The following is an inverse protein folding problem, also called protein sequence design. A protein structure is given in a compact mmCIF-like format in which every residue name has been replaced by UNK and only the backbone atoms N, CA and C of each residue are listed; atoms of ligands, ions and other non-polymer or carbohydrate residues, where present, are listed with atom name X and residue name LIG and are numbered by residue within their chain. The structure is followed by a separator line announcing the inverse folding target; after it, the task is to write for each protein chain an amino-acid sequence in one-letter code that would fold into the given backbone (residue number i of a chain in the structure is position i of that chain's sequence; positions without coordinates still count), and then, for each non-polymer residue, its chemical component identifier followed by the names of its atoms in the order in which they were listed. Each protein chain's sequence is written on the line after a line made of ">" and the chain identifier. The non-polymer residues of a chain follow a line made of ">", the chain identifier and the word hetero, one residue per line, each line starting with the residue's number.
data_IF_675985795135
#
_entry.id   IF_675985795135
#
_cell.length_a   1.000
_cell.length_b   1.000
_cell.length_c   1.000
_cell.angle_alpha   90.00
_cell.angle_beta   90.00
_cell.angle_gamma   90.00
#
_symmetry.space_group_name_H-M   'P 1'
#
loop_
_entity.id
_entity.type
_entity.pdbx_description
1 polymer ?
#
# COMPACT_ATOMS: atom_id res chain seq x y z
N UNK A 1 20.57 -13.34 23.71
CA UNK A 1 20.33 -13.47 22.07
C UNK A 1 20.63 -12.34 21.44
N UNK A 2 21.40 -12.06 21.45
CA UNK A 2 21.93 -10.62 19.83
C UNK A 2 20.47 -10.10 19.25
N UNK A 3 19.63 -9.33 19.86
CA UNK A 3 18.38 -8.69 18.92
C UNK A 3 18.79 -8.54 17.39
N UNK A 4 18.67 -9.01 16.45
CA UNK A 4 18.67 -8.87 15.14
C UNK A 4 17.73 -7.77 14.68
N UNK A 5 17.82 -6.67 14.61
CA UNK A 5 17.12 -5.57 14.28
C UNK A 5 17.41 -5.52 12.86
N UNK A 6 16.21 -5.06 12.39
CA UNK A 6 16.44 -4.52 10.47
C UNK A 6 16.01 -3.31 10.76
N UNK A 7 16.61 -2.98 9.74
CA UNK A 7 15.91 -1.53 8.94
C UNK A 7 15.24 -1.31 8.01
N UNK A 8 14.26 -1.17 8.09
CA UNK A 8 13.44 -0.99 6.91
C UNK A 8 13.30 0.51 5.81
N UNK A 9 12.97 0.15 4.54
CA UNK A 9 13.35 1.17 3.96
C UNK A 9 12.34 1.29 2.64
N UNK A 10 11.25 2.15 2.70
CA UNK A 10 10.28 2.29 1.71
C UNK A 10 10.39 3.65 1.01
N UNK A 11 11.39 3.70 -0.43
CA UNK A 11 12.04 4.79 -0.88
C UNK A 11 10.49 5.13 -2.06
N UNK A 12 10.09 5.99 -2.05
CA UNK A 12 9.26 6.89 -2.68
C UNK A 12 10.00 7.79 -4.11
N UNK A 13 8.95 8.27 -4.93
CA UNK A 13 9.79 9.09 -5.76
C UNK A 13 10.14 10.60 -5.55
N UNK A 14 9.31 10.81 -4.16
CA UNK A 14 9.23 12.32 -3.36
C UNK A 14 9.73 11.83 -1.85
N UNK A 15 10.14 10.97 -1.61
CA UNK A 15 10.23 10.47 0.20
C UNK A 15 10.64 9.25 0.02
N UNK A 16 11.42 9.03 1.72
CA UNK A 16 11.66 7.98 1.94
C UNK A 16 11.17 7.59 3.78
N UNK A 17 10.51 6.96 3.46
CA UNK A 17 9.76 6.04 4.85
C UNK A 17 10.90 5.12 5.27
N UNK A 18 10.88 5.39 6.72
CA UNK A 18 12.07 4.38 7.47
C UNK A 18 12.03 3.69 9.01
N UNK A 19 12.24 2.78 9.13
CA UNK A 19 11.88 2.26 10.52
C UNK A 19 13.06 1.42 10.84
N UNK A 20 13.29 0.98 11.97
CA UNK A 20 13.80 -0.02 12.75
C UNK A 20 13.21 -0.66 13.54
N UNK A 21 13.12 -2.07 13.40
CA UNK A 21 12.17 -2.89 13.81
C UNK A 21 12.30 -4.10 14.58
N UNK A 22 12.41 -4.41 15.61
CA UNK A 22 12.61 -6.27 15.89
C UNK A 22 11.16 -6.88 15.09
N UNK A 23 11.96 -7.97 14.40
CA UNK A 23 11.09 -8.46 13.58
C UNK A 23 10.19 -9.69 14.47
N UNK A 24 10.57 -9.86 15.30
CA UNK A 24 10.21 -10.84 16.27
C UNK A 24 8.86 -10.27 16.93
N UNK A 25 9.31 -9.10 17.69
CA UNK A 25 7.79 -9.05 18.77
C UNK A 25 7.54 -7.74 18.38
N UNK A 26 7.79 -6.99 16.99
CA UNK A 26 7.65 -5.97 16.40
C UNK A 26 7.55 -4.43 17.00
N UNK A 27 8.49 -4.73 18.22
CA UNK A 27 8.71 -3.47 18.40
C UNK A 27 9.35 -2.18 17.45
N UNK A 28 9.30 -1.13 17.64
CA UNK A 28 9.95 0.10 16.51
C UNK A 28 10.96 0.98 18.18
N UNK A 29 11.93 0.45 17.67
CA UNK A 29 13.01 1.53 18.22
C UNK A 29 13.11 2.99 17.07
N UNK A 30 13.15 2.90 15.63
CA UNK A 30 12.80 4.20 14.90
C UNK A 30 11.65 4.18 13.97
N UNK A 31 11.34 5.08 13.48
CA UNK A 31 10.30 5.37 12.47
C UNK A 31 10.94 7.20 11.77
N UNK A 32 10.46 7.42 10.79
CA UNK A 32 10.58 8.70 10.18
C UNK A 32 10.00 8.45 8.77
N UNK A 33 10.08 9.71 8.11
CA UNK A 33 9.78 10.19 7.23
C UNK A 33 10.81 11.44 6.44
N UNK A 34 11.48 11.24 5.39
CA UNK A 34 12.19 11.83 4.53
C UNK A 34 11.23 12.77 3.47
N UNK A 35 11.00 13.77 3.42
CA UNK A 35 9.80 14.40 2.41
C UNK A 35 10.30 15.85 1.31
N UNK A 36 9.83 15.66 0.46
CA UNK A 36 10.06 16.96 0.03
C UNK A 36 11.05 17.26 -0.78
N UNK A 37 11.47 15.96 -0.95
CA UNK A 37 12.76 15.99 -1.92
C UNK A 37 12.99 16.49 -3.23
N UNK A 38 14.15 17.24 -4.10
CA UNK A 38 14.09 18.07 -5.04
C UNK A 38 13.63 19.46 -4.66
N UNK A 39 12.91 19.58 -3.49
CA UNK A 39 12.18 21.20 -3.50
C UNK A 39 13.10 21.88 -2.18
N UNK A 40 12.90 22.83 -2.05
CA UNK A 40 13.53 23.80 -1.21
C UNK A 40 13.24 23.39 0.25
N UNK A 41 11.97 23.37 0.76
CA UNK A 41 11.65 22.59 1.78
C UNK A 41 12.00 20.71 2.15
N UNK A 42 12.34 20.28 1.47
CA UNK A 42 12.94 19.00 2.11
C UNK A 42 13.76 19.15 3.13
N UNK A 43 13.46 17.73 3.55
CA UNK A 43 13.14 17.61 5.48
C UNK A 43 12.67 16.21 5.82
N UNK A 44 13.90 16.19 7.03
CA UNK A 44 13.29 14.19 7.52
C UNK A 44 12.52 14.83 9.18
N UNK A 45 11.23 14.51 9.29
CA UNK A 45 10.70 13.99 10.74
C UNK A 45 11.30 12.48 10.65
N UNK A 46 11.44 12.13 12.40
CA UNK A 46 11.39 11.01 13.44
C UNK A 46 11.08 10.63 14.98
N UNK A 47 10.94 9.40 14.83
CA UNK A 47 10.46 9.51 16.05
C UNK A 47 11.85 8.47 17.06
N UNK A 48 12.29 8.83 17.73
CA UNK A 48 13.51 7.78 18.50
C UNK A 48 13.05 7.71 19.98
N UNK A 49 12.96 6.34 20.27
CA UNK A 49 12.28 5.99 21.77
C UNK A 49 11.19 7.11 22.36
N UNK A 50 10.31 6.55 21.49
CA UNK A 50 8.82 8.02 21.41
C UNK A 50 8.84 9.48 21.18
N UNK A 51 10.23 10.17 20.92
CA UNK A 51 10.51 11.42 20.94
C UNK A 51 10.76 11.89 19.98
N UNK A 52 9.70 13.42 19.05
CA UNK A 52 9.67 13.47 17.90
C UNK A 52 10.80 14.47 17.83
N UNK A 53 11.26 14.64 16.75
CA UNK A 53 12.30 15.83 16.06
C UNK A 53 12.12 15.50 14.45
N UNK A 54 12.42 16.83 14.00
CA UNK A 54 12.40 17.42 12.77
C UNK A 54 13.59 17.87 12.55
N UNK A 55 14.32 17.66 11.26
CA UNK A 55 15.55 18.35 10.46
C UNK A 55 15.25 18.94 9.23
N UNK A 56 15.60 20.24 8.51
CA UNK A 56 16.01 20.48 7.16
C UNK A 56 17.01 19.19 6.68
N UNK A 57 16.93 18.83 5.50
CA UNK A 57 18.13 18.18 4.64
C UNK A 57 18.50 18.80 4.01
N UNK A 58 18.37 20.28 3.50
CA UNK A 58 19.06 20.99 2.46
C UNK A 58 18.18 21.59 1.41
N UNK A 59 18.45 22.43 0.56
CA UNK A 59 17.04 22.32 -0.93
C UNK A 59 18.13 21.03 -1.89
N UNK A 60 17.05 21.10 -2.21
CA UNK A 60 17.31 19.90 -3.21
C UNK A 60 17.74 18.52 -3.10
N UNK A 61 17.80 18.22 -1.68
CA UNK A 61 17.90 17.02 -1.19
C UNK A 61 17.22 15.82 -1.55
N UNK A 62 17.73 14.57 -1.59
CA UNK A 62 16.91 13.21 -2.17
C UNK A 62 17.75 12.19 -1.54
N UNK A 63 17.37 10.85 -1.62
CA UNK A 63 17.49 9.57 -1.09
C UNK A 63 19.44 9.34 -0.68
N UNK A 64 19.65 10.00 -1.41
CA UNK A 64 21.21 9.53 -0.65
C UNK A 64 21.50 10.47 0.54
N UNK A 65 21.22 11.68 0.44
CA UNK A 65 20.80 12.58 1.53
C UNK A 65 20.37 12.13 2.47
N UNK A 66 19.01 12.26 2.55
CA UNK A 66 18.24 11.17 3.16
C UNK A 66 18.77 10.04 4.33
N UNK A 67 19.25 8.98 3.57
CA UNK A 67 19.98 7.89 3.99
C UNK A 67 21.20 8.41 4.92
N UNK A 68 22.05 9.23 4.26
CA UNK A 68 23.14 9.71 4.79
C UNK A 68 22.83 10.75 5.98
N UNK A 69 21.61 11.22 5.48
CA UNK A 69 21.47 11.99 7.32
C UNK A 69 21.21 10.71 8.55
N UNK A 70 20.10 9.72 7.83
CA UNK A 70 19.63 8.63 8.84
C UNK A 70 20.80 7.98 9.73
N UNK A 71 21.92 7.73 8.93
CA UNK A 71 23.61 7.09 9.17
C UNK A 71 24.07 7.76 10.26
N UNK A 72 24.59 9.07 9.63
CA UNK A 72 25.77 10.03 10.17
C UNK A 72 25.15 10.94 11.26
N UNK A 73 24.10 11.07 11.23
CA UNK A 73 23.30 12.02 12.53
C UNK A 73 22.06 11.32 13.16
N UNK A 74 21.56 10.31 12.90
CA UNK A 74 19.95 9.94 13.70
C UNK A 74 20.43 8.42 14.20
N UNK A 75 21.58 7.77 13.46
CA UNK A 75 22.07 6.65 14.13
C UNK A 75 23.78 6.68 14.68
N UNK A 76 24.07 7.60 14.32
CA UNK A 76 25.68 8.54 15.45
C UNK A 76 25.57 8.62 16.83
N UNK A 77 23.64 9.64 17.03
CA UNK A 77 23.35 9.46 18.23
C UNK A 77 23.07 8.20 19.34
N UNK A 78 22.69 6.83 18.33
CA UNK A 78 22.80 5.86 19.42
C UNK A 78 23.66 4.63 18.47
N UNK A 79 25.04 4.33 18.45
CA UNK A 79 26.30 3.47 17.75
C UNK A 79 25.67 2.44 18.51
N UNK A 80 24.93 1.84 19.64
CA UNK A 80 24.42 0.41 19.84
C UNK A 80 22.99 0.38 19.00
N UNK A 81 22.13 1.51 18.85
CA UNK A 81 20.94 1.20 17.98
C UNK A 81 21.56 0.46 16.66
N UNK A 82 22.08 1.25 15.98
CA UNK A 82 22.96 0.85 14.65
C UNK A 82 23.69 -0.22 14.66
N UNK A 83 24.63 -0.83 15.73
CA UNK A 83 25.34 -2.37 16.13
C UNK A 83 24.36 -3.29 15.88
N UNK A 84 23.05 -2.59 16.12
CA UNK A 84 21.86 -3.97 16.39
C UNK A 84 21.01 -4.37 15.41
N UNK A 85 21.74 -3.25 13.97
CA UNK A 85 20.98 -3.75 12.49
C UNK A 85 21.67 -4.81 11.96
N UNK A 86 20.79 -6.14 11.51
CA UNK A 86 21.43 -7.12 11.20
C UNK A 86 20.88 -7.72 9.58
N UNK A 87 20.14 -6.73 9.58
CA UNK A 87 19.64 -6.71 8.11
C UNK A 87 18.65 -5.31 7.47
N UNK A 88 18.48 -5.19 6.08
CA UNK A 88 18.08 -4.30 5.86
C UNK A 88 16.76 -4.60 4.67
N UNK A 89 15.51 -4.25 4.74
CA UNK A 89 14.57 -4.94 4.12
C UNK A 89 14.31 -3.33 3.12
N UNK A 90 13.80 -4.03 2.09
CA UNK A 90 13.65 -2.80 0.76
C UNK A 90 12.02 -3.05 0.51
N UNK A 91 11.13 -2.22 0.35
CA UNK A 91 9.51 -2.25 -0.25
C UNK A 91 10.32 -1.72 -1.56
N UNK A 92 9.69 -2.69 -2.59
CA UNK A 92 9.86 -2.60 -3.99
C UNK A 92 8.25 -2.87 -4.78
N UNK A 93 7.47 -1.91 -5.48
CA UNK A 93 6.35 -1.71 -5.76
C UNK A 93 6.54 -2.76 -6.66
N UNK A 94 6.84 -3.01 -7.88
CA UNK A 94 6.65 -4.09 -8.74
C UNK A 94 8.33 -4.86 -9.15
N UNK A 95 7.53 -6.55 -8.92
CA UNK A 95 8.56 -7.67 -9.10
C UNK A 95 8.21 -8.26 -10.73
N UNK A 96 7.63 -7.81 -11.21
CA UNK A 96 6.85 -8.48 -12.68
C UNK A 96 6.92 -9.90 -12.05
N UNK A 97 6.60 -11.08 -13.29
CA UNK A 97 6.44 -12.11 -13.23
C UNK A 97 7.58 -13.05 -12.61
N UNK A 98 8.85 -12.72 -12.06
CA UNK A 98 9.96 -13.07 -12.03
C UNK A 98 10.28 -13.51 -10.72
N UNK A 99 10.11 -11.75 -9.46
CA UNK A 99 10.20 -11.56 -8.43
C UNK A 99 9.02 -11.82 -7.48
N UNK A 100 8.68 -12.73 -7.67
CA UNK A 100 6.59 -13.19 -7.14
C UNK A 100 7.05 -13.31 -5.56
N UNK A 101 8.08 -13.30 -4.68
CA UNK A 101 8.14 -13.50 -3.12
C UNK A 101 9.51 -12.74 -2.76
N UNK A 102 9.27 -12.37 -1.77
CA UNK A 102 10.69 -11.82 -0.68
C UNK A 102 12.21 -12.03 -1.24
N UNK A 103 12.83 -11.87 -1.64
CA UNK A 103 14.40 -12.54 -2.19
C UNK A 103 15.80 -11.26 -1.63
N UNK A 104 16.61 -11.80 -1.50
CA UNK A 104 17.84 -11.25 -0.88
C UNK A 104 18.37 -10.66 -1.91
N UNK A 105 18.93 -9.65 -1.98
CA UNK A 105 19.34 -8.96 -3.34
C UNK A 105 20.74 -9.18 -3.39
N UNK A 106 20.85 -10.10 -5.18
CA UNK A 106 21.74 -9.80 -5.71
C UNK A 106 22.03 -9.35 -6.93
N UNK A 107 22.51 -9.02 -8.08
CA UNK A 107 23.17 -8.22 -9.27
C UNK A 107 22.08 -8.90 -10.18
N UNK A 108 20.89 -10.10 -9.87
CA UNK A 108 20.35 -10.93 -10.44
C UNK A 108 18.48 -9.75 -10.42
N UNK A 109 18.52 -9.92 -8.93
CA UNK A 109 17.66 -9.29 -8.62
C UNK A 109 17.46 -7.68 -8.76
N UNK A 110 18.23 -6.90 -8.86
CA UNK A 110 19.08 -5.78 -9.20
C UNK A 110 18.18 -5.53 -10.88
N UNK A 111 18.61 -6.27 -11.55
CA UNK A 111 18.39 -6.83 -13.08
C UNK A 111 16.56 -6.79 -13.20
N UNK A 112 16.69 -7.68 -12.23
CA UNK A 112 14.88 -8.25 -12.29
C UNK A 112 14.26 -6.57 -11.70
N UNK A 113 14.51 -5.94 -11.25
CA UNK A 113 13.95 -4.95 -10.70
C UNK A 113 14.20 -3.75 -11.86
N UNK A 114 14.70 -3.45 -12.13
CA UNK A 114 15.35 -2.11 -13.57
C UNK A 114 14.28 -2.76 -14.67
N UNK A 115 14.22 -4.52 -14.87
CA UNK A 115 13.36 -4.91 -15.72
C UNK A 115 11.60 -4.54 -15.70
N UNK A 116 11.50 -4.57 -14.45
CA UNK A 116 10.33 -4.65 -13.87
C UNK A 116 9.56 -2.86 -13.66
N UNK A 117 11.02 -2.30 -14.06
CA UNK A 117 10.17 -0.43 -14.04
C UNK A 117 9.40 0.09 -14.79
N UNK A 118 9.58 -0.69 -16.15
CA UNK A 118 8.41 -0.87 -16.99
C UNK A 118 6.99 -0.14 -16.38
N UNK A 119 6.87 -1.26 -15.69
CA UNK A 119 5.53 -1.21 -14.84
C UNK A 119 5.36 -0.24 -13.76
N UNK A 120 6.41 -0.01 -13.19
CA UNK A 120 6.40 0.79 -12.46
C UNK A 120 7.62 2.45 -12.24
N UNK A 121 7.13 2.77 -13.39
CA UNK A 121 8.24 3.86 -13.76
C UNK A 121 8.77 4.94 -12.86
N UNK A 122 8.07 5.47 -12.19
CA UNK A 122 7.83 6.26 -10.37
C UNK A 122 8.32 5.98 -9.68
N UNK A 123 8.38 4.68 -9.63
CA UNK A 123 8.66 4.01 -8.20
C UNK A 123 10.01 2.89 -8.00
N UNK A 124 10.02 2.13 -9.10
CA UNK A 124 11.62 1.14 -9.12
C UNK A 124 12.26 1.99 -9.17
N UNK A 125 12.85 2.92 -9.71
CA UNK A 125 13.81 3.60 -9.99
C UNK A 125 14.24 4.04 -8.23
N UNK A 126 13.22 4.82 -8.11
CA UNK A 126 13.56 5.13 -6.21
C UNK A 126 13.74 3.71 -5.52
N UNK A 127 13.43 2.79 -5.77
CA UNK A 127 13.54 1.08 -5.28
C UNK A 127 15.13 1.44 -4.95
N UNK A 128 15.47 1.51 -6.38
CA UNK A 128 16.92 0.65 -6.50
C UNK A 128 17.59 1.75 -6.17
N UNK A 129 17.45 3.09 -6.21
CA UNK A 129 18.57 3.88 -5.54
C UNK A 129 18.70 3.83 -4.01
N UNK A 130 17.24 3.77 -3.64
CA UNK A 130 17.64 3.13 -1.87
C UNK A 130 18.75 1.89 -1.70
N UNK A 131 18.22 0.85 -2.91
CA UNK A 131 19.11 -0.14 -2.32
C UNK A 131 20.74 0.22 -2.74
N UNK A 132 21.18 0.70 -3.44
CA UNK A 132 22.46 1.28 -3.93
C UNK A 132 22.55 2.74 -2.74
N UNK A 133 22.40 2.79 -2.24
CA UNK A 133 22.59 3.88 -1.01
C UNK A 133 23.04 3.21 0.59
N UNK A 134 21.85 2.43 0.38
CA UNK A 134 21.61 1.45 1.62
C UNK A 134 23.03 0.38 1.60
N UNK A 135 23.58 -0.31 0.30
CA UNK A 135 25.04 -0.97 0.68
C UNK A 135 25.93 -0.22 0.57
N UNK A 136 26.02 1.56 0.23
CA UNK A 136 26.80 2.41 0.29
C UNK A 136 27.35 2.61 1.57
N UNK A 137 26.14 2.60 2.86
CA UNK A 137 25.79 3.23 3.96
C UNK A 137 26.10 1.87 5.02
N UNK A 138 26.05 1.19 4.41
CA UNK A 138 25.74 -0.12 5.60
C UNK A 138 26.92 -1.32 4.76
N UNK A 139 28.11 -1.10 4.14
CA UNK A 139 28.88 -2.14 3.85
C UNK A 139 28.85 -3.48 4.30
N UNK A 140 28.62 -3.64 5.67
CA UNK A 140 28.85 -4.72 6.83
C UNK A 140 27.47 -5.55 6.48
N UNK A 141 26.34 -4.73 5.56
CA UNK A 141 24.98 -5.91 5.78
C UNK A 141 25.11 -5.78 4.56
N UNK A 142 26.24 -5.30 3.07
CA UNK A 142 25.86 -5.45 1.75
C UNK A 142 25.12 -7.33 1.50
N UNK A 143 25.29 -7.97 1.93
CA UNK A 143 24.69 -9.69 1.60
C UNK A 143 23.41 -10.01 2.41
N UNK A 144 22.87 -8.84 3.38
CA UNK A 144 22.10 -8.88 4.29
C UNK A 144 20.80 -7.82 3.55
N UNK A 145 20.41 -7.06 2.48
CA UNK A 145 19.65 -6.73 2.00
C UNK A 145 18.46 -7.59 1.23
N UNK A 146 17.27 -7.41 1.25
CA UNK A 146 16.05 -8.19 0.83
C UNK A 146 15.05 -7.03 0.60
N UNK A 147 14.91 -7.33 -0.73
CA UNK A 147 13.51 -6.83 -1.67
C UNK A 147 12.36 -7.41 -1.17
N UNK A 148 11.27 -7.01 -0.95
CA UNK A 148 9.73 -7.50 -0.79
C UNK A 148 8.82 -6.55 -1.80
N UNK A 149 8.34 -7.63 -2.38
CA UNK A 149 7.35 -6.71 -3.63
C UNK A 149 6.04 -6.34 -3.76
N UNK A 150 5.20 -5.31 -3.52
CA UNK A 150 4.16 -5.12 -3.29
C UNK A 150 3.28 -5.94 -4.57
N UNK A 151 3.59 -7.06 -5.17
CA UNK A 151 3.11 -7.15 -6.50
C UNK A 151 3.11 -8.95 -5.76
N UNK A 152 4.05 -9.04 -4.87
CA UNK A 152 4.42 -10.69 -4.54
C UNK A 152 3.52 -11.31 -3.83
N UNK A 153 1.90 -10.74 -3.47
CA UNK A 153 0.97 -11.65 -2.48
C UNK A 153 -0.24 -11.76 -3.62
N UNK A 154 0.12 -11.16 -4.86
CA UNK A 154 -1.29 -11.56 -6.16
C UNK A 154 -0.68 -11.95 -6.91
N UNK A 155 0.72 -12.76 -6.70
CA UNK A 155 0.49 -13.63 -7.61
C UNK A 155 0.11 -15.33 -7.86
N UNK A 156 -0.69 -15.18 -6.52
CA UNK A 156 -1.55 -16.90 -6.91
C UNK A 156 -2.84 -16.17 -7.29
N UNK A 157 -3.22 -15.43 -8.50
CA UNK A 157 -4.12 -14.73 -8.78
C UNK A 157 -4.26 -16.12 -10.07
N UNK A 158 -5.78 -16.55 -10.38
CA UNK A 158 -5.33 -17.12 -11.35
C UNK A 158 -5.65 -16.37 -13.06
N UNK A 159 -5.56 -17.75 -14.34
CA UNK A 159 -5.57 -16.98 -15.65
C UNK A 159 -6.69 -15.73 -15.89
N UNK A 160 -7.97 -16.41 -15.11
CA UNK A 160 -9.11 -15.76 -15.43
C UNK A 160 -9.38 -14.47 -14.59
N UNK A 161 -8.42 -13.66 -13.48
CA UNK A 161 -8.04 -12.82 -12.96
C UNK A 161 -7.10 -11.86 -13.21
N UNK A 162 -5.96 -12.55 -13.60
CA UNK A 162 -4.76 -11.82 -14.21
C UNK A 162 -5.28 -10.97 -15.86
N UNK A 163 -5.67 -12.19 -16.42
CA UNK A 163 -6.22 -11.63 -17.83
C UNK A 163 -6.84 -10.21 -17.91
N UNK A 164 -5.99 -9.09 -18.75
CA UNK A 164 -7.45 -8.19 -19.61
C UNK A 164 -7.99 -8.66 -20.52
N UNK A 165 -9.10 -8.54 -21.03
CA UNK A 165 -9.53 -8.80 -22.68
C UNK A 165 -9.14 -8.06 -23.95
N UNK A 166 -7.45 -8.16 -24.20
CA UNK A 166 -7.19 -7.85 -25.26
C UNK A 166 -6.32 -8.94 -25.49
N UNK A 167 -6.01 -8.85 -27.08
CA UNK A 167 -4.98 -9.80 -27.51
C UNK A 167 -3.91 -10.25 -26.94
N UNK A 168 -3.73 -11.55 -26.70
CA UNK A 168 -3.09 -12.52 -25.96
C UNK A 168 -1.96 -12.45 -26.48
N UNK A 169 -1.20 -12.16 -27.25
CA UNK A 169 0.14 -11.47 -27.80
C UNK A 169 0.92 -10.22 -26.39
N UNK A 170 -0.03 -9.53 -26.29
CA UNK A 170 0.41 -8.49 -25.13
C UNK A 170 0.87 -9.10 -23.41
N UNK A 171 0.02 -10.04 -23.55
CA UNK A 171 0.49 -10.80 -22.09
C UNK A 171 1.59 -11.72 -22.48
N UNK A 172 1.89 -12.25 -23.53
CA UNK A 172 2.88 -13.41 -23.67
C UNK A 172 4.07 -12.69 -24.01
N UNK A 173 4.05 -11.74 -24.55
CA UNK A 173 5.79 -10.71 -25.44
C UNK A 173 5.95 -9.89 -24.66
N UNK A 174 4.64 -9.37 -23.73
CA UNK A 174 5.26 -7.76 -23.19
C UNK A 174 4.37 -8.08 -21.93
N UNK A 175 4.17 -8.95 -21.00
CA UNK A 175 3.85 -9.50 -19.43
C UNK A 175 2.78 -8.36 -19.46
N UNK A 176 1.57 -7.84 -20.28
CA UNK A 176 0.77 -6.98 -19.52
C UNK A 176 -0.54 -7.72 -19.04
N UNK A 177 -0.93 -7.91 -18.16
CA UNK A 177 -2.06 -8.22 -16.67
C UNK A 177 -1.96 -8.02 -15.77
N UNK A 178 -2.72 -8.32 -14.86
CA UNK A 178 -3.07 -7.64 -13.47
C UNK A 178 -1.89 -8.27 -12.71
N UNK A 179 -1.04 -6.99 -12.08
CA UNK A 179 -0.49 -6.81 -10.91
C UNK A 179 -0.56 -6.94 -9.63
N UNK A 180 -1.59 -6.16 -9.63
CA UNK A 180 -2.02 -5.37 -8.30
C UNK A 180 -0.58 -4.26 -7.58
N UNK A 181 -1.16 -4.12 -6.06
CA UNK A 181 -0.14 -3.35 -5.12
C UNK A 181 -0.94 -3.69 -4.12
N UNK A 182 -0.28 -3.00 -2.70
CA UNK A 182 -0.55 -3.16 -1.53
C UNK A 182 -0.09 -5.10 -1.07
N UNK A 183 0.48 -5.88 -1.49
CA UNK A 183 0.27 -7.35 -1.54
C UNK A 183 0.58 -7.70 -0.08
N UNK A 184 1.92 -6.55 0.50
CA UNK A 184 1.89 -6.64 1.71
C UNK A 184 1.35 -6.28 2.72
N UNK A 185 0.42 -5.60 2.37
CA UNK A 185 -0.58 -4.94 3.89
C UNK A 185 -1.76 -5.96 3.57
N UNK A 186 -2.39 -6.46 2.84
CA UNK A 186 -3.25 -7.11 2.01
C UNK A 186 -2.46 -8.77 3.01
N UNK A 187 -1.92 -9.14 3.02
CA UNK A 187 -0.85 -10.02 3.14
C UNK A 187 -0.68 -10.24 5.02
N UNK A 188 -0.58 -9.01 5.65
CA UNK A 188 -0.39 -8.92 7.45
C UNK A 188 -2.10 -8.98 7.14
N UNK A 189 -3.22 -8.29 7.05
CA UNK A 189 -4.07 -8.04 7.24
C UNK A 189 -4.65 -9.00 7.50
N UNK A 190 -4.88 -10.05 6.09
CA UNK A 190 -5.42 -11.62 5.97
C UNK A 190 -4.61 -12.47 7.31
N UNK A 191 -3.47 -12.71 7.59
CA UNK A 191 -2.60 -13.63 8.53
C UNK A 191 -3.63 -12.80 10.19
N UNK A 192 -3.67 -11.18 9.98
CA UNK A 192 -3.80 -10.71 11.69
C UNK A 192 -6.19 -10.92 11.29
N UNK A 193 -6.48 -11.21 10.52
CA UNK A 193 -7.60 -11.12 10.13
C UNK A 193 -8.31 -13.08 11.01
N UNK A 194 -7.24 -13.78 10.28
CA UNK A 194 -7.13 -15.12 10.85
C UNK A 194 -7.20 -15.21 12.22
N UNK A 195 -6.39 -14.72 12.70
CA UNK A 195 -6.42 -14.64 14.30
C UNK A 195 -7.38 -14.09 14.84
N UNK A 196 -7.89 -13.24 14.59
CA UNK A 196 -9.26 -11.99 14.92
C UNK A 196 -10.55 -12.80 14.82
N UNK A 197 -10.72 -13.66 13.82
CA UNK A 197 -11.62 -14.55 13.72
C UNK A 197 -11.34 -16.04 13.91
N UNK A 198 -10.33 -16.52 14.69
CA UNK A 198 -10.06 -17.75 15.24
C UNK A 198 -10.29 -18.74 14.10
N UNK A 199 -9.97 -18.61 13.28
CA UNK A 199 -9.99 -19.32 11.69
C UNK A 199 -8.33 -19.94 11.30
N UNK A 200 -7.97 -20.71 11.04
CA UNK A 200 -7.38 -20.98 10.07
C UNK A 200 -6.94 -20.61 8.85
N UNK A 201 -6.09 -20.23 8.37
CA UNK A 201 -5.41 -19.23 7.13
C UNK A 201 -6.14 -19.97 5.71
N UNK A 202 -5.71 -21.08 5.74
CA UNK A 202 -6.37 -22.32 4.42
C UNK A 202 -7.64 -21.90 4.08
N UNK A 203 -8.25 -22.17 5.25
CA UNK A 203 -9.79 -22.12 5.52
C UNK A 203 -10.57 -20.58 5.26
N UNK A 204 -9.68 -19.57 5.13
CA UNK A 204 -10.04 -18.16 5.54
C UNK A 204 -10.24 -17.63 3.90
N UNK A 205 -11.68 -16.99 4.20
CA UNK A 205 -12.44 -16.71 2.45
C UNK A 205 -12.79 -14.87 2.72
N UNK A 206 -12.08 -14.01 2.81
CA UNK A 206 -12.39 -12.49 3.12
C UNK A 206 -12.07 -11.68 1.97
N UNK A 207 -12.65 -10.51 2.04
CA UNK A 207 -12.70 -9.05 1.41
C UNK A 207 -11.58 -8.09 2.05
N UNK A 208 -9.72 -7.95 1.24
CA UNK A 208 -9.34 -6.94 2.38
C UNK A 208 -9.27 -5.52 1.64
N UNK A 209 -9.99 -4.50 2.08
CA UNK A 209 -9.86 -2.98 1.54
C UNK A 209 -8.71 -2.35 2.29
N UNK A 210 -7.54 -2.40 1.27
CA UNK A 210 -6.60 -1.06 1.88
C UNK A 210 -6.63 0.21 1.20
N UNK A 211 -7.58 0.99 2.17
CA UNK A 211 -7.80 2.46 1.59
C UNK A 211 -6.89 3.37 2.56
N UNK A 212 -5.79 3.88 1.45
CA UNK A 212 -4.88 5.37 1.73
C UNK A 212 -5.25 6.40 0.92
N UNK A 213 -4.20 7.01 0.44
CA UNK A 213 -3.67 7.85 -0.49
C UNK A 213 -3.96 7.31 -2.06
N UNK A 214 -3.16 5.94 -1.97
CA UNK A 214 -3.67 5.00 -3.02
C UNK A 214 -4.86 3.99 -2.20
N UNK A 215 -5.73 3.37 -3.09
CA UNK A 215 -7.08 2.00 -2.26
C UNK A 215 -6.95 1.04 -3.38
N UNK A 216 -6.57 0.22 -2.55
CA UNK A 216 -7.14 -1.20 -3.39
C UNK A 216 -7.43 -2.37 -2.60
N UNK A 217 -8.72 -3.11 -3.03
CA UNK A 217 -9.50 -4.52 -2.86
C UNK A 217 -8.91 -5.40 -3.04
N UNK A 218 -8.86 -6.23 -2.17
CA UNK A 218 -7.94 -7.68 -2.95
C UNK A 218 -9.05 -8.92 -2.40
N UNK A 219 -9.74 -9.93 -3.02
CA UNK A 219 -10.26 -11.27 -2.88
C UNK A 219 -9.45 -12.10 -2.49
N UNK A 220 -9.48 -12.55 -1.32
CA UNK A 220 -8.88 -13.87 -0.41
C UNK A 220 -9.81 -15.02 -0.04
N UNK A 221 -9.25 -16.17 -0.96
CA UNK A 221 -9.97 -17.63 -0.87
C UNK A 221 -9.03 -18.44 -0.52
N UNK A 222 -9.09 -19.31 0.49
CA UNK A 222 -8.48 -19.88 1.13
C UNK A 222 -7.09 -19.41 1.58
N UNK A 223 -6.88 -18.27 2.73
CA UNK A 223 -5.62 -17.48 2.09
C UNK A 223 -5.10 -16.76 1.31
N UNK A 224 -5.35 -17.17 -0.15
CA UNK A 224 -5.05 -17.14 -0.96
C UNK A 224 -5.09 -15.78 -1.33
N UNK A 225 -4.74 -14.97 -2.38
CA UNK A 225 -5.04 -13.68 -3.37
C UNK A 225 -5.76 -14.42 -4.57
N UNK A 226 -7.16 -14.12 -4.88
CA UNK A 226 -7.38 -14.46 -6.21
C UNK A 226 -7.82 -13.67 -7.00
N UNK A 227 -8.13 -12.37 -6.82
CA UNK A 227 -8.30 -11.20 -7.42
C UNK A 227 -7.94 -9.77 -6.45
N UNK A 228 -7.52 -8.70 -7.24
CA UNK A 228 -7.17 -7.51 -6.88
C UNK A 228 -7.41 -6.02 -7.49
N UNK A 229 -8.16 -5.09 -7.00
CA UNK A 229 -8.71 -4.04 -7.08
C UNK A 229 -7.45 -3.25 -8.76
N UNK A 230 -6.25 -3.40 -8.13
CA UNK A 230 -5.13 -2.57 -9.05
C UNK A 230 -4.74 -3.43 -9.97
N UNK A 231 -4.13 -3.02 -11.33
CA UNK A 231 -3.69 -3.47 -12.38
C UNK A 231 -2.71 -3.94 -12.91
N UNK A 232 -2.11 -3.40 -14.22
CA UNK A 232 -1.19 -3.60 -14.76
C UNK A 232 0.23 -2.29 -13.86
N UNK A 233 -1.31 -1.24 -13.22
CA UNK A 233 -0.44 -0.38 -12.82
C UNK A 233 -1.22 -0.09 -11.69
N UNK A 234 -0.56 0.60 -10.33
CA UNK A 234 -1.89 1.39 -9.32
C UNK A 234 -2.72 2.36 -9.98
N UNK A 235 -3.40 3.00 -10.83
CA UNK A 235 -4.03 3.40 -11.51
C UNK A 235 -5.31 3.00 -11.81
N UNK A 236 -5.83 1.59 -11.81
CA UNK A 236 -6.83 0.62 -11.67
C UNK A 236 -7.61 0.47 -10.54
N UNK A 237 -8.87 0.74 -10.36
CA UNK A 237 -9.44 0.17 -9.49
C UNK A 237 -10.46 1.10 -8.30
N UNK A 238 -10.09 1.49 -7.33
CA UNK A 238 -10.79 2.60 -6.26
C UNK A 238 -10.60 3.97 -6.96
N UNK A 239 -11.48 4.84 -6.33
CA UNK A 239 -11.50 6.11 -6.41
C UNK A 239 -10.26 6.28 -5.21
N UNK A 240 -9.28 6.83 -5.64
CA UNK A 240 -8.05 7.43 -4.83
C UNK A 240 -7.91 8.50 -4.34
N UNK A 241 -6.89 9.19 -3.72
CA UNK A 241 -6.52 10.68 -3.53
C UNK A 241 -6.43 11.75 -4.69
N UNK A 242 -5.47 11.42 -5.84
CA UNK A 242 -5.25 12.13 -6.58
C UNK A 242 -5.78 11.00 -8.12
N UNK A 243 -6.42 9.80 -7.99
CA UNK A 243 -6.14 8.68 -9.11
C UNK A 243 -7.58 8.48 -9.28
N UNK A 244 -7.75 8.10 -10.55
CA UNK A 244 -8.98 8.52 -11.09
C UNK A 244 -9.82 7.06 -10.29
N UNK A 245 -8.81 6.05 -10.49
CA UNK A 245 -9.11 4.54 -10.14
C UNK A 245 -10.32 3.95 -12.14
N UNK A 246 -11.00 3.55 -11.77
CA UNK A 246 -12.01 2.65 -12.88
C UNK A 246 -12.31 4.09 -13.83
N UNK A 247 -11.95 3.90 -15.18
CA UNK A 247 -12.93 4.84 -15.99
C UNK A 247 -13.36 4.13 -17.59
N UNK A 248 -14.23 4.59 -17.92
CA UNK A 248 -13.99 3.97 -19.69
C UNK A 248 -12.94 4.58 -20.53
N UNK A 249 -12.08 3.43 -21.06
CA UNK A 249 -11.04 3.22 -21.89
C UNK A 249 -10.91 4.68 -23.13
N UNK A 250 -12.57 4.58 -23.71
CA UNK A 250 -13.01 5.13 -24.35
C UNK A 250 -12.91 6.89 -23.97
N UNK A 251 -12.49 7.50 -22.84
CA UNK A 251 -13.02 8.36 -21.99
C UNK A 251 -11.12 9.32 -22.80
N UNK A 252 -10.13 7.96 -22.76
CA UNK A 252 -8.76 8.92 -22.65
C UNK A 252 -8.49 9.20 -24.73
N UNK A 253 -9.51 8.53 -25.20
CA UNK A 253 -9.44 8.78 -26.61
C UNK A 253 -10.42 10.09 -26.93
N UNK A 254 -11.12 10.35 -26.22
CA UNK A 254 -11.98 11.48 -26.32
C UNK A 254 -11.34 12.79 -25.77
N UNK A 255 -10.88 13.04 -24.96
CA UNK A 255 -10.05 13.99 -24.35
C UNK A 255 -8.55 14.30 -25.79
N UNK A 256 -7.73 13.31 -25.84
CA UNK A 256 -7.18 13.22 -26.62
C UNK A 256 -7.52 13.81 -28.00
N UNK A 257 -8.61 13.35 -28.78
CA UNK A 257 -8.91 13.69 -30.05
C UNK A 257 -10.06 14.74 -29.97
N UNK A 258 -10.71 14.52 -28.87
CA UNK A 258 -12.09 15.78 -29.35
C UNK A 258 -11.24 17.67 -28.71
N UNK A 259 -10.77 17.09 -27.12
CA UNK A 259 -10.33 18.10 -26.32
C UNK A 259 -8.53 18.25 -26.65
N UNK A 260 -7.65 17.61 -27.41
CA UNK A 260 -6.57 18.04 -27.95
C UNK A 260 -5.94 17.94 -26.71
N UNK A 261 -5.91 17.41 -25.77
CA UNK A 261 -5.00 17.20 -24.72
C UNK A 261 -4.02 15.78 -25.15
N UNK A 262 -2.93 16.21 -25.14
CA UNK A 262 -1.79 14.93 -25.33
C UNK A 262 -1.40 13.96 -24.77
N UNK A 263 -1.01 12.70 -24.59
CA UNK A 263 -1.08 11.48 -23.86
C UNK A 263 -0.73 11.71 -22.14
N UNK A 264 0.59 12.86 -22.38
CA UNK A 264 1.11 13.01 -21.35
C UNK A 264 0.52 14.06 -20.46
N UNK A 265 -0.42 15.13 -20.72
CA UNK A 265 -1.56 15.62 -20.05
C UNK A 265 -2.34 14.90 -19.22
N UNK A 266 -3.07 13.76 -20.05
CA UNK A 266 -3.97 12.79 -19.89
C UNK A 266 -3.59 12.25 -18.78
N UNK A 267 -2.12 11.32 -19.06
CA UNK A 267 -1.72 10.63 -17.95
C UNK A 267 -1.07 11.48 -16.82
N UNK A 268 -0.99 12.87 -16.63
CA UNK A 268 -1.06 13.34 -15.19
C UNK A 268 -2.57 13.74 -14.67
N UNK A 269 -3.46 14.12 -15.72
CA UNK A 269 -4.66 14.06 -15.32
C UNK A 269 -5.20 12.94 -14.49
N UNK A 270 -5.03 11.41 -15.12
CA UNK A 270 -5.70 10.77 -14.09
C UNK A 270 -4.50 10.38 -12.92
N UNK A 271 -3.54 10.66 -12.68
CA UNK A 271 -2.48 10.23 -11.68
C UNK A 271 -2.71 11.17 -10.81
N UNK A 272 -3.02 12.26 -11.33
CA UNK A 272 -2.34 13.43 -10.02
C UNK A 272 -3.64 14.92 -9.86
N UNK A 273 -4.48 14.83 -10.97
CA UNK A 273 -5.69 15.94 -10.76
C UNK A 273 -7.17 15.31 -10.83
N UNK A 274 -7.18 13.84 -10.89
CA UNK A 274 -8.12 12.43 -10.70
C UNK A 274 -9.03 12.68 -9.16
N UNK A 275 -9.37 11.48 -9.15
CA UNK A 275 -9.57 11.14 -7.50
C UNK A 275 -10.93 12.09 -6.53
N UNK A 276 -10.42 12.28 -5.63
CA UNK A 276 -10.91 12.79 -4.46
C UNK A 276 -10.79 13.95 -5.22
N UNK A 277 -9.32 14.84 -5.32
CA UNK A 277 -8.97 16.16 -5.54
C UNK A 277 -10.48 16.37 -6.63
N UNK A 278 -10.10 15.78 -8.07
CA UNK A 278 -11.21 16.17 -9.47
C UNK A 278 -12.42 16.64 -8.66
N UNK A 279 -12.85 15.51 -7.99
CA UNK A 279 -14.22 15.49 -7.51
C UNK A 279 -14.49 16.52 -6.39
N UNK A 280 -13.95 17.25 -5.83
CA UNK A 280 -13.97 18.18 -4.80
C UNK A 280 -13.56 19.28 -4.92
N UNK A 281 -12.51 19.55 -6.11
CA UNK A 281 -11.73 20.97 -6.62
C UNK A 281 -11.44 21.40 -5.77
N UNK A 282 -10.70 20.86 -4.54
CA UNK A 282 -10.12 21.32 -3.72
C UNK A 282 -8.97 20.68 -2.88
N UNK A 283 -9.39 19.34 -2.73
CA UNK A 283 -8.18 18.46 -1.69
C UNK A 283 -8.65 17.14 -2.05
N UNK A 284 -7.33 16.30 -1.85
CA UNK A 284 -7.15 15.05 -2.06
C UNK A 284 -7.25 14.14 -0.56
N UNK A 285 -7.55 14.91 0.52
CA UNK A 285 -7.22 14.76 1.64
C UNK A 285 -8.71 14.08 2.21
N UNK A 286 -8.83 12.88 2.12
CA UNK A 286 -10.10 12.42 2.61
C UNK A 286 -10.94 12.85 4.21
N UNK A 287 -10.07 13.45 4.92
CA UNK A 287 -10.64 13.97 6.12
C UNK A 287 -11.43 15.13 6.11
N UNK A 288 -11.28 15.85 4.77
CA UNK A 288 -12.03 16.92 4.40
C UNK A 288 -13.16 16.72 3.68
N UNK A 289 -13.47 15.38 3.54
CA UNK A 289 -14.48 14.93 2.55
C UNK A 289 -15.15 13.79 3.79
N UNK A 290 -14.67 13.23 4.80
CA UNK A 290 -15.12 12.67 6.01
C UNK A 290 -15.93 13.65 7.26
N UNK A 291 -15.21 15.07 6.69
CA UNK A 291 -15.94 16.21 8.01
C UNK A 291 -16.96 16.96 7.66
N UNK A 292 -17.13 17.18 6.00
CA UNK A 292 -17.35 17.89 5.24
C UNK A 292 -18.86 17.17 4.62
N UNK A 293 -19.17 16.18 4.28
CA UNK A 293 -19.97 15.47 3.23
C UNK A 293 -21.28 15.57 3.93
N UNK A 294 -21.60 15.97 5.13
CA UNK A 294 -22.83 16.12 6.23
C UNK A 294 -23.35 17.75 5.62
N UNK A 295 -22.62 18.73 4.95
CA UNK A 295 -22.58 20.41 4.64
C UNK A 295 -22.18 20.48 3.74
N UNK A 296 -21.64 20.42 3.24
CA UNK A 296 -20.89 20.83 1.50
C UNK A 296 -21.58 19.60 0.46
N UNK A 297 -22.24 20.31 -0.64
CA UNK A 297 -22.04 19.60 -1.81
C UNK A 297 -20.68 18.90 -2.59
N UNK A 298 -19.90 19.37 -2.98
CA UNK A 298 -18.39 18.93 -3.58
C UNK A 298 -18.23 17.30 -2.68
N UNK A 299 -18.06 17.91 -1.07
CA UNK A 299 -17.74 16.83 -0.12
C UNK A 299 -18.88 15.47 -0.55
N UNK A 300 -20.01 15.57 -0.36
CA UNK A 300 -20.43 14.86 -0.68
C UNK A 300 -20.86 13.98 -1.70
N UNK A 301 -21.06 14.60 -3.40
CA UNK A 301 -20.57 13.79 -4.35
C UNK A 301 -19.04 12.87 -3.91
N UNK A 302 -18.40 13.61 -3.67
CA UNK A 302 -16.64 13.13 -3.49
C UNK A 302 -17.60 11.56 -2.57
N UNK A 303 -17.57 12.11 -1.26
CA UNK A 303 -17.77 10.68 -0.58
C UNK A 303 -18.79 9.63 -1.26
N UNK A 304 -19.91 10.28 -1.98
CA UNK A 304 -20.78 9.14 -2.44
C UNK A 304 -20.15 8.54 -3.22
N UNK A 305 -19.63 8.61 -4.32
CA UNK A 305 -19.00 8.19 -5.50
C UNK A 305 -17.56 7.27 -4.69
N UNK A 306 -17.11 7.33 -3.98
CA UNK A 306 -16.08 7.00 -3.33
C UNK A 306 -16.23 5.73 -2.48
N UNK A 307 -17.76 6.00 -1.60
CA UNK A 307 -18.20 4.52 -1.17
C UNK A 307 -19.24 3.70 -1.98
N UNK A 308 -19.25 4.30 -3.08
CA UNK A 308 -20.17 3.60 -4.29
C UNK A 308 -19.19 2.70 -4.85
N UNK A 309 -18.13 3.49 -5.33
CA UNK A 309 -16.97 2.32 -5.56
C UNK A 309 -16.21 1.31 -4.76
N UNK A 310 -15.97 1.68 -3.61
CA UNK A 310 -16.07 0.24 -2.96
C UNK A 310 -16.42 -0.64 -2.69
N UNK A 311 -18.09 -0.45 -2.45
CA UNK A 311 -19.16 -0.99 -1.77
C UNK A 311 -19.61 -2.08 -3.66
N UNK A 312 -18.91 -1.57 -4.79
CA UNK A 312 -19.20 -2.37 -5.56
C UNK A 312 -17.90 -3.30 -6.09
N UNK A 313 -17.00 -3.04 -5.67
CA UNK A 313 -15.60 -3.83 -5.12
C UNK A 313 -15.76 -4.86 -5.03
N UNK A 314 -16.40 -4.78 -3.24
CA UNK A 314 -16.74 -5.81 -2.24
C UNK A 314 -17.82 -7.07 -2.87
N UNK A 315 -18.95 -6.06 -3.28
CA UNK A 315 -19.97 -6.74 -4.04
C UNK A 315 -19.45 -7.67 -5.21
N UNK A 316 -18.83 -7.15 -6.00
CA UNK A 316 -18.28 -8.00 -7.44
C UNK A 316 -17.28 -9.09 -6.84
N UNK A 317 -16.40 -9.04 -5.52
CA UNK A 317 -15.63 -10.57 -5.49
C UNK A 317 -16.39 -11.26 -4.27
N UNK A 318 -17.36 -11.21 -4.24
CA UNK A 318 -18.58 -12.49 -3.56
C UNK A 318 -18.33 -13.23 -4.72
N UNK A 319 -18.03 -12.97 -5.97
CA UNK A 319 -18.05 -14.26 -7.43
C UNK A 319 -16.92 -14.94 -7.16
N UNK A 320 -16.10 -14.69 -6.15
CA UNK A 320 -14.67 -15.46 -6.35
C UNK A 320 -14.35 -16.60 -4.89
N UNK A 321 -15.65 -15.91 -4.11
CA UNK A 321 -15.47 -16.66 -2.96
C UNK A 321 -16.27 -18.09 -2.73
N UNK A 322 -16.54 -18.51 -3.92
CA UNK A 322 -16.81 -19.93 -3.76
C UNK A 322 -18.35 -20.46 -3.07
N UNK A 323 -18.86 -19.41 -2.77
CA UNK A 323 -20.00 -19.90 -1.63
C UNK A 323 -20.07 -19.28 -0.55
N UNK A 324 -18.66 -19.21 0.06
CA UNK A 324 -18.41 -18.22 1.16
C UNK A 324 -17.49 -17.10 1.79
N UNK A 325 -17.83 -16.43 2.37
CA UNK A 325 -17.26 -15.11 3.16
C UNK A 325 -17.83 -15.05 4.15
N UNK A 326 -16.36 -15.53 4.46
CA UNK A 326 -16.21 -14.86 6.36
C UNK A 326 -16.31 -13.41 6.99
N UNK A 327 -15.73 -12.49 6.14
CA UNK A 327 -16.20 -10.93 6.62
C UNK A 327 -15.07 -10.10 5.16
N UNK A 328 -15.86 -8.83 5.64
CA UNK A 328 -14.34 -7.64 5.02
C UNK A 328 -13.53 -7.20 5.71
N UNK A 329 -12.58 -6.86 5.46
CA UNK A 329 -11.73 -6.12 6.53
C UNK A 329 -11.41 -4.80 5.88
N UNK A 330 -11.18 -3.87 6.75
CA UNK A 330 -10.58 -2.15 6.51
C UNK A 330 -9.03 -1.86 7.20
N UNK A 331 -8.17 -1.61 6.30
CA UNK A 331 -6.84 -1.39 6.82
C UNK A 331 -6.79 -0.16 6.03
N UNK A 332 -5.58 0.64 6.31
CA UNK A 332 -4.72 1.65 5.61
C UNK A 332 -5.18 3.24 6.37
N UNK A 333 -4.94 4.36 6.12
CA UNK A 333 -5.03 5.57 6.21
C UNK A 333 -6.38 5.81 6.58
N UNK A 334 -7.15 5.98 5.35
CA UNK A 334 -8.73 5.78 5.40
C UNK A 334 -9.48 4.79 5.93
N UNK A 335 -9.25 3.49 5.74
CA UNK A 335 -9.70 2.47 6.35
C UNK A 335 -9.64 2.06 7.77
N UNK A 336 -8.98 2.63 8.37
CA UNK A 336 -8.55 2.36 9.76
C UNK A 336 -9.08 4.03 10.53
N UNK A 337 -9.33 4.99 9.72
CA UNK A 337 -9.92 6.05 10.45
C UNK A 337 -11.28 6.41 10.03
N UNK A 338 -11.63 6.23 9.41
CA UNK A 338 -12.39 6.89 8.60
C UNK A 338 -14.08 6.45 8.24
N UNK A 339 -14.42 6.33 9.92
CA UNK A 339 -15.58 5.77 10.44
C UNK A 339 -16.81 6.03 9.54
N UNK A 340 -17.34 6.81 8.85
CA UNK A 340 -18.29 7.01 8.19
C UNK A 340 -17.98 6.89 6.52
N UNK A 341 -16.83 6.68 6.38
CA UNK A 341 -16.49 5.93 5.09
C UNK A 341 -16.73 4.07 4.56
N UNK A 342 -16.86 3.82 6.03
CA UNK A 342 -16.55 2.02 6.23
C UNK A 342 -18.43 1.93 6.42
N UNK A 343 -18.89 3.01 6.82
CA UNK A 343 -20.46 3.08 7.64
C UNK A 343 -21.52 2.91 5.89
N UNK A 344 -21.20 4.12 5.31
CA UNK A 344 -21.78 4.43 4.18
C UNK A 344 -21.41 3.29 2.78
N UNK A 345 -20.21 3.04 2.71
CA UNK A 345 -19.97 1.20 2.15
C UNK A 345 -20.97 0.76 2.19
N UNK A 346 -20.92 -0.25 3.67
CA UNK A 346 -21.30 -1.16 4.16
C UNK A 346 -23.20 -1.21 4.14
N UNK A 347 -23.48 -0.16 4.33
CA UNK A 347 -24.85 0.44 3.93
C UNK A 347 -24.98 -0.03 2.94
N UNK A 348 -24.60 -0.24 2.28
CA UNK A 348 -24.65 -0.08 0.71
C UNK A 348 -24.73 -2.04 0.34
N UNK A 349 -24.47 -2.70 0.64
CA UNK A 349 -24.31 -4.15 0.92
C UNK A 349 -25.03 -5.33 1.98
N UNK A 350 -26.37 -4.25 2.55
CA UNK A 350 -27.08 -4.86 3.20
C UNK A 350 -27.72 -6.63 2.74
N UNK A 351 -27.78 -6.78 1.40
CA UNK A 351 -27.63 -7.85 0.80
C UNK A 351 -27.19 -9.27 0.81
N UNK A 352 -25.86 -8.62 1.15
CA UNK A 352 -24.53 -9.50 1.59
C UNK A 352 -24.47 -9.97 2.80
N UNK A 353 -25.65 -9.16 3.86
CA UNK A 353 -25.75 -9.16 5.04
C UNK A 353 -24.77 -8.42 6.29
N UNK A 354 -24.04 -7.21 5.62
CA UNK A 354 -23.76 -6.90 6.49
C UNK A 354 -24.34 -5.38 7.04
N UNK A 355 -24.37 -5.10 8.20
CA UNK A 355 -25.00 -4.32 9.15
C UNK A 355 -23.48 -3.74 10.45
N UNK A 356 -23.31 -2.38 10.18
CA UNK A 356 -23.03 -1.74 11.19
C UNK A 356 -23.18 -1.13 12.51
N UNK A 357 -22.37 -1.67 13.70
CA UNK A 357 -22.35 -1.02 14.59
C UNK A 357 -22.10 0.49 14.65
N UNK A 358 -22.32 1.42 15.37
CA UNK A 358 -22.00 2.91 15.07
C UNK A 358 -21.36 2.81 16.08
N UNK A 359 -21.31 2.48 17.17
CA UNK A 359 -20.39 2.53 18.52
C UNK A 359 -18.88 2.20 18.33
N UNK A 360 -19.22 0.65 17.98
CA UNK A 360 -18.20 -0.01 17.57
C UNK A 360 -17.35 -0.02 16.45
N UNK A 361 -17.74 1.20 15.47
CA UNK A 361 -17.13 1.46 14.14
C UNK A 361 -16.50 2.78 14.49
N UNK A 362 -16.91 3.70 15.61
CA UNK A 362 -16.23 4.62 16.15
C UNK A 362 -15.13 3.96 16.77
N UNK A 363 -15.36 3.51 17.98
CA UNK A 363 -14.01 2.75 18.97
C UNK A 363 -12.84 1.94 18.28
N UNK A 364 -13.11 1.22 16.91
CA UNK A 364 -11.89 1.00 16.07
C UNK A 364 -11.42 2.19 14.81
N UNK A 365 -10.93 3.35 15.67
CA UNK A 365 -9.94 4.27 15.29
C UNK A 365 -8.44 4.61 16.05
N UNK A 366 -7.92 5.38 15.08
CA UNK A 366 -6.60 5.65 15.60
C UNK A 366 -5.54 4.47 16.17
N UNK A 367 -5.65 3.58 15.08
CA UNK A 367 -4.86 2.41 15.31
C UNK A 367 -5.52 1.63 16.73
N UNK A 368 -6.91 1.53 16.55
CA UNK A 368 -7.29 0.00 17.55
C UNK A 368 -8.08 -0.57 16.01
N UNK A 369 -7.75 -1.95 15.98
CA UNK A 369 -8.69 -2.82 15.58
C UNK A 369 -9.62 -3.62 16.33
N UNK A 370 -10.78 -3.87 15.34
CA UNK A 370 -12.24 -4.23 16.32
C UNK A 370 -12.79 -4.59 15.33
N UNK A 371 -13.97 -5.49 15.58
CA UNK A 371 -15.30 -5.78 14.80
C UNK A 371 -16.24 -4.04 15.06
N UNK A 372 -16.77 -4.28 14.03
CA UNK A 372 -17.86 -3.10 13.99
C UNK A 372 -19.12 -3.34 13.28
N UNK A 373 -19.53 -4.52 12.75
CA UNK A 373 -20.62 -4.93 12.06
C UNK A 373 -21.21 -5.57 13.65
N UNK A 374 -22.78 -5.42 13.46
CA UNK A 374 -23.56 -5.95 14.16
C UNK A 374 -23.57 -7.49 14.63
N UNK A 375 -23.70 -7.34 16.24
CA UNK A 375 -24.46 -8.74 16.45
C UNK A 375 -25.05 -9.71 15.73
N UNK A 376 -24.55 -11.13 15.15
CA UNK A 376 -25.55 -11.71 14.31
C UNK A 376 -25.59 -11.49 12.64
N UNK A 377 -24.97 -10.35 12.16
CA UNK A 377 -24.59 -10.07 10.97
C UNK A 377 -23.18 -10.63 10.31
N UNK A 378 -22.64 -10.22 9.20
CA UNK A 378 -21.91 -10.70 8.43
C UNK A 378 -20.51 -9.71 9.28
N UNK A 379 -19.50 -10.10 9.54
CA UNK A 379 -18.08 -9.81 10.16
C UNK A 379 -17.66 -8.94 9.32
N UNK A 380 -17.46 -7.55 9.58
CA UNK A 380 -16.76 -6.55 9.27
C UNK A 380 -15.73 -6.11 10.60
N UNK A 381 -14.33 -6.10 9.85
CA UNK A 381 -13.40 -5.70 10.84
C UNK A 381 -12.11 -4.53 10.38
N UNK A 382 -11.98 -3.56 11.78
CA UNK A 382 -11.07 -2.86 11.32
C UNK A 382 -9.47 -3.34 11.59
N UNK A 383 -8.27 -3.25 11.01
CA UNK A 383 -7.20 -3.91 11.27
C UNK A 383 -5.75 -2.90 10.69
N UNK A 384 -5.21 -2.52 11.84
CA UNK A 384 -4.46 -1.74 11.56
C UNK A 384 -3.06 -2.45 10.60
N UNK A 385 -2.66 -1.58 9.12
CA UNK A 385 -1.61 -2.42 8.52
C UNK A 385 -0.73 -1.92 8.84
N UNK A 386 0.78 -3.40 9.03
CA UNK A 386 1.91 -2.96 9.75
C UNK A 386 2.67 -3.34 8.37
N UNK A 387 3.31 -3.23 7.34
CA UNK A 387 3.97 -3.28 6.45
C UNK A 387 5.67 -3.17 6.34
N UNK A 388 5.74 -1.91 7.29
CA UNK A 388 7.16 -2.29 7.67
C UNK A 388 7.29 -3.77 8.80
N UNK A 389 6.81 -4.27 9.52
CA UNK A 389 6.68 -5.50 9.84
C UNK A 389 6.80 -6.60 9.06
N UNK A 390 5.86 -6.99 7.85
CA UNK A 390 6.02 -7.98 7.13
C UNK A 390 7.77 -7.85 6.39
N UNK A 391 7.67 -6.58 5.83
CA UNK A 391 9.31 -6.24 5.20
C UNK A 391 10.44 -7.34 6.15
N UNK A 392 10.22 -6.25 7.42
CA UNK A 392 11.18 -6.90 8.93
C UNK A 392 11.23 -8.25 8.84
N UNK A 393 10.07 -8.62 9.09
CA UNK A 393 10.20 -10.64 9.10
C UNK A 393 11.01 -10.92 8.26
N UNK A 394 10.59 -10.91 6.59
CA UNK A 394 11.11 -11.08 5.49
C UNK A 394 12.25 -11.15 5.59
N UNK A 395 12.88 -9.82 5.49
CA UNK A 395 14.02 -9.79 5.81
C UNK A 395 15.10 -10.66 6.82
N UNK A 396 14.39 -10.30 7.87
CA UNK A 396 15.12 -11.75 9.02
C UNK A 396 15.19 -12.99 8.85
N UNK A 397 13.62 -13.52 8.58
CA UNK A 397 13.91 -14.99 8.09
C UNK A 397 14.81 -15.22 7.18
N UNK A 398 15.08 -14.68 5.99
CA UNK A 398 16.08 -14.80 4.49
C UNK A 398 17.60 -14.32 5.00
N UNK A 399 17.57 -13.70 6.07
CA UNK A 399 19.49 -13.07 6.32
C UNK A 399 20.17 -13.68 7.28
N UNK A 400 18.76 -13.75 8.67
CA UNK A 400 19.13 -14.30 9.65
C UNK A 400 19.69 -15.75 10.28
#
# INVERSE_FOLDING_TARGET
>A
MSSKLVLVLNCGSSSLKFAILNPTTGDEFLSGLAECFHLPEARIKWKLDGQKQEAPLGAGAAHSEALNFIVKTILAQKPELSAQIAAIGHRIVHGGEKLTQSVVISDAVVQGIKDAASFAPLHNPAGLIGIDEAMKNFPHLSDKNVAVFDTAFHQTMPEESYLYALPYALYKDHGVRRYGAHGTSHYYVTHEAAKMLNKPLETLNIITCHLGNGGSVSAIRNGECVDTSMGLTPLEGLVMGTRSGDIDPAIIFFLHDTLGMNVDAINKMLTKESGLLGLTEVTSDCRYVEDNYATKDDAKRAMDVFCHRLAKYIGSYTALMDGRLDGVIFTGGIGENAAMVRELTLKKLALLGFELDHDRNLAARFGKAGFINKEGTRPALVIPTNEELVIARDAARLTA
#
